data_IF_507560881668
#
_entry.id   IF_507560881668
#
_cell.length_a   1.000
_cell.length_b   1.000
_cell.length_c   1.000
_cell.angle_alpha   90.00
_cell.angle_beta   90.00
_cell.angle_gamma   90.00
#
_symmetry.space_group_name_H-M   'P 1'
#
loop_
_entity.id
_entity.type
_entity.pdbx_description
1 polymer ?
#
# COMPACT_ATOMS: atom_id res chain seq x y z
N UNK A 1 -5.22 5.34 -11.67
CA UNK A 1 -4.41 6.34 -11.48
C UNK A 1 -3.24 6.29 -10.17
N UNK A 2 -2.21 6.56 -10.31
CA UNK A 2 -1.05 6.59 -8.76
C UNK A 2 -1.00 8.04 -9.36
N UNK A 3 -0.94 9.07 -8.13
CA UNK A 3 -0.62 10.44 -8.25
C UNK A 3 0.88 10.48 -7.23
N UNK A 4 1.75 12.04 -7.51
CA UNK A 4 2.86 11.47 -6.57
C UNK A 4 4.04 10.96 -7.42
N UNK A 5 5.27 10.82 -6.93
CA UNK A 5 6.24 10.19 -7.73
C UNK A 5 6.42 9.14 -8.70
N UNK A 6 5.49 8.11 -8.68
CA UNK A 6 5.39 7.38 -10.14
C UNK A 6 4.40 8.06 -11.37
N UNK A 7 3.59 9.53 -10.75
CA UNK A 7 3.11 10.09 -12.05
C UNK A 7 4.33 10.84 -12.60
N UNK A 8 5.35 11.44 -11.86
CA UNK A 8 6.44 12.06 -12.18
C UNK A 8 7.50 11.70 -12.16
N UNK A 9 7.51 10.56 -12.37
CA UNK A 9 8.39 9.41 -12.64
C UNK A 9 8.36 9.43 -14.35
N UNK A 10 7.26 8.86 -14.50
CA UNK A 10 6.41 8.94 -15.51
C UNK A 10 6.90 9.73 -16.56
N UNK A 11 6.26 10.97 -16.22
CA UNK A 11 6.66 12.25 -17.81
C UNK A 11 7.85 12.70 -17.05
N UNK A 12 8.82 13.05 -16.55
CA UNK A 12 10.19 13.29 -16.35
C UNK A 12 11.06 12.02 -16.52
N UNK A 13 10.90 10.74 -16.29
CA UNK A 13 12.10 10.02 -16.69
C UNK A 13 12.68 9.52 -15.02
N UNK A 14 12.59 8.51 -14.54
CA UNK A 14 13.33 8.06 -13.04
C UNK A 14 14.36 8.88 -12.59
N UNK A 15 15.31 9.08 -13.29
CA UNK A 15 16.65 9.31 -13.67
C UNK A 15 16.64 11.00 -13.66
N UNK A 16 15.94 11.72 -14.45
CA UNK A 16 15.90 12.76 -14.41
C UNK A 16 15.19 13.58 -12.96
N UNK A 17 14.08 13.28 -12.44
CA UNK A 17 13.74 13.08 -11.41
C UNK A 17 14.39 13.49 -10.38
N UNK A 18 15.41 12.24 -9.90
CA UNK A 18 16.23 12.22 -8.77
C UNK A 18 17.35 13.07 -9.45
N UNK A 19 17.61 13.76 -10.11
CA UNK A 19 18.45 14.88 -10.62
C UNK A 19 17.78 16.08 -9.90
N UNK A 20 16.30 16.13 -10.30
CA UNK A 20 15.43 17.45 -10.10
C UNK A 20 15.19 17.77 -8.87
N UNK A 21 15.86 16.38 -8.26
CA UNK A 21 15.16 16.40 -6.48
C UNK A 21 16.31 17.05 -6.00
N UNK A 22 17.01 17.21 -6.55
CA UNK A 22 18.10 17.59 -5.93
C UNK A 22 18.78 19.29 -6.55
N UNK A 23 18.67 19.52 -7.46
CA UNK A 23 18.68 20.94 -8.08
C UNK A 23 17.73 21.50 -8.05
N UNK A 24 16.50 21.17 -7.93
CA UNK A 24 15.55 21.84 -7.90
C UNK A 24 14.36 21.78 -6.82
N UNK A 25 14.54 20.75 -5.97
CA UNK A 25 13.63 20.83 -5.13
C UNK A 25 11.99 20.80 -4.98
N UNK A 26 11.56 22.56 -4.92
CA UNK A 26 11.04 23.60 -4.80
C UNK A 26 9.64 23.06 -6.23
N UNK A 27 10.53 23.06 -7.14
CA UNK A 27 9.47 22.93 -8.11
C UNK A 27 9.37 21.42 -8.25
N UNK A 28 9.79 20.48 -8.09
CA UNK A 28 9.22 18.83 -8.05
C UNK A 28 8.37 19.10 -6.88
N UNK A 29 8.02 19.64 -5.85
CA UNK A 29 6.81 19.62 -4.58
C UNK A 29 6.07 20.72 -5.58
N UNK A 30 6.33 21.42 -6.18
CA UNK A 30 5.30 22.10 -6.84
C UNK A 30 4.59 21.56 -7.97
N UNK A 31 5.20 20.80 -8.46
CA UNK A 31 5.07 20.03 -9.86
C UNK A 31 3.65 18.28 -9.29
N UNK A 32 4.53 17.98 -7.95
CA UNK A 32 3.54 17.17 -6.82
C UNK A 32 2.74 17.68 -6.75
N UNK A 33 2.18 18.80 -5.73
CA UNK A 33 1.07 19.16 -5.73
C UNK A 33 0.01 19.58 -6.95
N UNK A 34 0.64 19.92 -7.91
CA UNK A 34 -0.64 20.08 -9.08
C UNK A 34 -0.96 18.85 -9.67
N UNK A 35 -0.36 17.99 -9.43
CA UNK A 35 -0.63 16.35 -9.40
C UNK A 35 -1.73 15.83 -8.61
N UNK A 36 -1.31 16.48 -7.27
CA UNK A 36 -2.52 15.95 -6.60
C UNK A 36 -3.82 16.69 -6.60
N UNK A 37 -3.54 17.65 -6.75
CA UNK A 37 -5.07 18.93 -7.18
C UNK A 37 -5.85 18.06 -8.08
N UNK A 38 -5.17 17.12 -9.89
CA UNK A 38 -5.77 16.89 -10.11
C UNK A 38 -6.49 15.22 -10.18
N UNK A 39 -5.06 14.81 -9.01
CA UNK A 39 -5.96 13.39 -8.79
C UNK A 39 -7.09 13.57 -7.74
N UNK A 40 -7.18 14.20 -6.90
CA UNK A 40 -8.39 14.74 -6.20
C UNK A 40 -9.62 15.01 -7.07
N UNK A 41 -9.95 15.72 -8.08
CA UNK A 41 -10.84 16.06 -9.14
C UNK A 41 -11.22 14.98 -9.54
N UNK A 42 -10.65 14.22 -9.71
CA UNK A 42 -10.63 13.11 -11.02
C UNK A 42 -11.07 11.56 -9.87
N UNK A 43 -10.47 11.36 -8.58
CA UNK A 43 -10.64 10.51 -7.44
C UNK A 43 -12.09 10.87 -7.30
N UNK A 44 -12.16 12.17 -6.69
CA UNK A 44 -13.60 12.46 -6.21
C UNK A 44 -14.72 11.83 -7.43
N UNK A 45 -14.58 12.78 -8.38
CA UNK A 45 -15.93 12.53 -9.76
C UNK A 45 -15.97 10.88 -9.44
N UNK A 46 -15.12 10.39 -9.73
CA UNK A 46 -15.22 8.77 -10.04
C UNK A 46 -15.98 8.20 -9.11
N UNK A 47 -15.57 8.34 -7.98
CA UNK A 47 -15.75 7.97 -6.52
C UNK A 47 -17.64 8.17 -6.45
N UNK A 48 -17.53 9.66 -6.78
CA UNK A 48 -19.20 10.05 -6.47
C UNK A 48 -19.87 9.07 -7.62
N UNK A 49 -19.78 9.34 -8.61
CA UNK A 49 -20.19 8.43 -9.76
C UNK A 49 -20.37 6.88 -8.96
N UNK A 50 -19.75 6.55 -8.83
CA UNK A 50 -19.97 4.89 -8.21
C UNK A 50 -20.71 4.64 -7.23
N UNK A 51 -20.63 5.87 -6.34
CA UNK A 51 -21.60 5.57 -5.21
C UNK A 51 -23.09 5.87 -5.35
N UNK A 52 -23.42 6.69 -6.03
CA UNK A 52 -24.43 7.38 -6.76
C UNK A 52 -25.39 6.35 -7.33
N UNK A 53 -24.26 5.10 -8.03
CA UNK A 53 -25.03 4.47 -8.80
C UNK A 53 -25.26 2.85 -7.81
N UNK A 54 -24.56 2.90 -6.33
CA UNK A 54 -24.41 1.94 -5.76
C UNK A 54 -23.63 0.59 -5.91
N UNK A 55 -22.76 1.37 -6.63
CA UNK A 55 -21.53 0.43 -7.29
C UNK A 55 -20.28 0.12 -5.84
N UNK A 56 -19.61 -0.94 -5.49
CA UNK A 56 -18.70 -1.04 -4.94
C UNK A 56 -17.43 -0.49 -5.83
N UNK A 57 -16.09 0.00 -4.48
CA UNK A 57 -14.85 -0.25 -5.38
C UNK A 57 -14.17 -1.16 -5.10
N UNK A 58 -13.58 -1.31 -6.26
CA UNK A 58 -12.36 -2.69 -6.45
C UNK A 58 -11.26 -1.66 -6.95
N UNK A 59 -10.22 -2.27 -6.34
CA UNK A 59 -8.81 -2.23 -6.54
C UNK A 59 -7.75 -3.51 -7.24
N UNK A 60 -6.65 -3.88 -7.38
CA UNK A 60 -5.88 -4.61 -7.50
C UNK A 60 -5.38 -5.26 -6.86
N UNK A 61 -5.75 -5.00 -5.47
CA UNK A 61 -5.41 -6.33 -4.32
C UNK A 61 -6.82 -7.09 -3.82
N UNK A 62 -7.82 -6.90 -5.14
CA UNK A 62 -8.63 -8.05 -4.96
C UNK A 62 -9.72 -7.49 -3.88
N UNK A 63 -9.61 -6.18 -2.79
CA UNK A 63 -10.45 -5.90 -2.12
C UNK A 63 -11.53 -5.02 -2.45
N UNK A 64 -12.83 -5.65 -1.93
CA UNK A 64 -14.26 -4.57 -2.60
C UNK A 64 -14.99 -4.09 -1.74
N UNK A 65 -14.94 -2.97 -1.97
CA UNK A 65 -15.70 -2.01 -0.57
C UNK A 65 -16.89 -0.97 -0.79
N UNK A 66 -17.72 -0.75 -0.38
CA UNK A 66 -19.09 -0.04 -0.62
C UNK A 66 -18.13 1.43 0.19
N UNK A 67 -17.50 1.57 0.74
CA UNK A 67 -16.98 2.27 1.36
C UNK A 67 -16.15 3.02 -0.01
N UNK A 68 -15.66 4.27 0.15
CA UNK A 68 -14.99 5.06 -0.51
C UNK A 68 -13.66 4.99 -0.13
N UNK A 69 -13.06 3.94 -0.88
CA UNK A 69 -11.25 4.13 -0.51
C UNK A 69 -10.48 3.38 -1.94
N UNK A 70 -9.02 3.58 -1.50
CA UNK A 70 -8.10 3.87 -2.38
C UNK A 70 -6.76 3.54 -1.85
N UNK A 71 -5.69 2.92 -3.00
CA UNK A 71 -4.72 2.28 -2.44
C UNK A 71 -3.59 3.63 -3.17
N UNK A 72 -2.62 4.47 -2.30
CA UNK A 72 -1.96 5.45 -2.54
C UNK A 72 -0.83 4.12 -2.69
N UNK A 73 -0.09 5.10 -3.37
CA UNK A 73 1.55 3.78 -4.15
C UNK A 73 2.13 5.53 -4.56
N UNK A 74 4.01 4.64 -4.38
CA UNK A 74 5.22 5.30 -5.21
C UNK A 74 6.11 4.18 -5.27
N UNK A 75 6.08 3.71 -6.20
CA UNK A 75 7.51 2.41 -6.40
C UNK A 75 8.67 3.15 -6.71
N UNK A 76 8.76 4.64 -7.30
CA UNK A 76 9.82 5.59 -7.27
C UNK A 76 10.32 6.15 -6.05
N UNK A 77 9.77 5.38 -4.90
CA UNK A 77 10.32 5.85 -3.70
C UNK A 77 11.29 5.05 -3.12
N UNK A 78 11.70 3.66 -4.23
CA UNK A 78 13.19 2.89 -3.84
C UNK A 78 14.14 3.59 -4.40
N UNK A 79 13.94 4.40 -4.90
CA UNK A 79 15.15 5.44 -5.78
C UNK A 79 15.65 6.75 -5.00
N UNK A 80 14.96 6.49 -3.65
CA UNK A 80 15.37 7.85 -3.06
C UNK A 80 15.69 7.88 -1.70
N UNK A 81 16.15 8.95 -1.31
CA UNK A 81 16.50 8.81 0.51
C UNK A 81 15.40 9.14 1.35
N UNK A 82 15.19 8.44 2.24
CA UNK A 82 14.37 8.65 3.19
C UNK A 82 13.79 10.71 3.26
N UNK A 83 15.26 11.22 3.57
CA UNK A 83 14.33 12.61 3.90
C UNK A 83 13.73 13.00 2.45
N UNK A 84 14.16 12.38 1.26
CA UNK A 84 13.83 13.26 0.06
C UNK A 84 11.96 12.51 0.05
N UNK A 85 12.03 11.65 -0.05
CA UNK A 85 10.37 11.14 0.62
C UNK A 85 9.46 11.77 1.37
N UNK A 86 10.25 11.76 2.60
CA UNK A 86 9.23 12.60 3.64
C UNK A 86 8.85 14.24 3.05
N UNK A 87 10.11 14.77 3.05
CA UNK A 87 9.88 16.02 2.45
C UNK A 87 9.22 16.38 1.07
N UNK A 88 8.73 15.42 0.14
CA UNK A 88 8.47 15.37 -1.52
C UNK A 88 7.30 15.06 -1.41
N UNK A 89 7.32 13.50 -1.19
CA UNK A 89 5.81 12.68 -1.55
C UNK A 89 4.92 12.25 -0.05
N UNK A 90 5.58 12.49 1.31
CA UNK A 90 4.80 11.94 2.25
C UNK A 90 3.82 12.63 2.40
N UNK A 91 3.76 14.09 2.31
CA UNK A 91 2.79 14.82 2.01
C UNK A 91 1.55 14.62 1.16
N UNK A 92 2.02 14.86 0.11
CA UNK A 92 1.04 14.21 -1.10
C UNK A 92 0.28 12.52 -0.38
N UNK A 93 0.94 11.58 -0.09
CA UNK A 93 0.64 10.27 -0.05
C UNK A 93 -0.64 10.49 1.33
N UNK A 94 0.16 11.32 2.14
CA UNK A 94 -0.69 11.75 3.37
C UNK A 94 -2.12 12.58 3.18
N UNK A 95 -2.47 13.30 1.79
CA UNK A 95 -3.86 14.46 1.40
C UNK A 95 -4.64 13.35 0.40
N UNK A 96 -3.94 11.96 -0.07
CA UNK A 96 -4.75 10.74 -0.30
C UNK A 96 -5.52 9.98 -0.12
N UNK A 97 -4.50 9.30 1.57
CA UNK A 97 -5.37 9.02 2.38
C UNK A 97 -6.77 9.74 3.27
N UNK A 98 -6.43 10.98 3.01
CA UNK A 98 -7.31 11.86 3.50
C UNK A 98 -9.17 12.08 2.67
N UNK A 99 -8.34 11.66 1.45
CA UNK A 99 -9.72 11.63 0.31
C UNK A 99 -10.73 10.44 0.26
N UNK A 100 -9.83 9.20 1.20
CA UNK A 100 -10.50 7.86 1.01
C UNK A 100 -11.15 7.75 2.81
N UNK A 101 -12.31 7.28 2.90
CA UNK A 101 -12.72 6.28 4.49
C UNK A 101 -11.60 5.29 4.63
N UNK A 102 -10.95 5.48 3.54
CA UNK A 102 -9.90 3.81 4.51
C UNK A 102 -8.97 3.42 2.82
N UNK A 103 -8.04 3.80 3.49
CA UNK A 103 -6.63 3.43 2.65
C UNK A 103 -5.56 2.35 3.06
N UNK A 104 -4.54 1.82 2.25
CA UNK A 104 -4.24 0.39 2.09
C UNK A 104 -2.56 1.13 1.11
N UNK A 105 -1.65 1.67 2.03
CA UNK A 105 -0.71 1.83 0.88
C UNK A 105 0.69 0.83 0.54
N UNK A 106 0.15 0.50 -0.99
CA UNK A 106 1.16 -0.37 -1.57
C UNK A 106 2.79 -0.13 -0.95
N UNK A 107 3.31 -1.04 -0.70
CA UNK A 107 4.78 -0.51 -0.21
C UNK A 107 5.64 -2.08 -1.31
N UNK A 108 6.39 -1.00 -1.68
CA UNK A 108 6.85 -2.62 -2.83
C UNK A 108 8.35 -2.36 -2.86
N UNK A 109 9.16 -3.31 -2.51
CA UNK A 109 10.53 -3.67 -2.71
C UNK A 109 11.21 -3.10 -1.17
N UNK A 110 12.31 -4.10 -0.97
CA UNK A 110 12.72 -4.01 0.18
C UNK A 110 13.79 -2.57 0.88
N UNK A 111 13.74 -1.70 -0.75
CA UNK A 111 14.75 -0.63 -0.50
C UNK A 111 13.23 0.62 0.00
N UNK A 112 12.19 0.31 -0.19
CA UNK A 112 11.30 1.03 0.17
C UNK A 112 10.98 0.51 1.58
N UNK A 113 11.33 0.08 2.30
CA UNK A 113 11.12 -0.32 3.71
C UNK A 113 11.96 1.02 4.73
N UNK A 114 13.17 1.68 4.13
CA UNK A 114 13.16 2.65 4.49
C UNK A 114 12.31 3.89 5.06
N UNK A 115 11.21 3.91 4.42
CA UNK A 115 9.88 4.73 4.51
C UNK A 115 9.07 4.86 5.47
N UNK A 116 9.08 2.74 5.34
CA UNK A 116 7.67 2.70 6.64
C UNK A 116 7.53 3.17 7.49
N UNK A 117 8.37 3.59 8.80
CA UNK A 117 7.81 4.20 9.78
C UNK A 117 7.51 5.39 9.67
N UNK A 118 7.50 6.82 8.85
CA UNK A 118 6.62 7.64 8.19
C UNK A 118 5.63 7.42 7.60
N UNK A 119 5.21 6.33 6.98
CA UNK A 119 3.82 6.04 6.63
C UNK A 119 3.30 5.56 7.79
N UNK A 120 3.93 5.10 8.84
CA UNK A 120 2.69 4.26 10.05
C UNK A 120 2.54 5.55 10.82
N UNK A 121 2.86 6.31 10.40
CA UNK A 121 2.39 7.97 11.11
C UNK A 121 1.46 8.19 10.60
N UNK A 122 0.92 8.28 9.46
CA UNK A 122 -0.25 8.68 8.65
C UNK A 122 -1.44 8.09 9.36
N UNK A 123 -1.95 9.00 9.83
CA UNK A 123 -3.52 8.77 10.95
C UNK A 123 -4.34 7.96 10.01
N UNK A 124 -4.54 8.59 8.88
CA UNK A 124 -5.43 7.97 8.10
C UNK A 124 -5.26 7.33 7.30
N UNK A 125 -4.27 6.43 6.91
CA UNK A 125 -3.36 5.67 6.39
C UNK A 125 -4.19 4.05 7.53
N UNK A 126 -4.79 3.00 6.81
CA UNK A 126 -5.57 1.96 7.59
C UNK A 126 -4.13 0.59 7.71
N UNK A 127 -4.24 0.52 6.25
CA UNK A 127 -3.29 -0.60 6.21
C UNK A 127 -2.30 -0.21 5.46
N UNK A 128 -1.12 -1.79 5.12
CA UNK A 128 0.04 -1.69 4.27
C UNK A 128 -0.31 -2.68 3.60
N UNK A 129 -0.42 -2.73 2.31
CA UNK A 129 0.53 -3.95 1.44
C UNK A 129 1.63 -3.73 1.63
N UNK A 130 2.39 -4.99 1.79
CA UNK A 130 4.10 -5.68 1.54
C UNK A 130 4.15 -6.26 0.69
N UNK A 131 4.80 -5.92 -0.36
CA UNK A 131 5.50 -6.37 -1.62
C UNK A 131 6.93 -6.35 -1.44
N UNK A 132 7.44 -7.56 -1.57
CA UNK A 132 8.76 -7.82 -0.64
C UNK A 132 9.55 -8.11 -2.32
N UNK A 133 8.76 -8.51 -3.34
CA UNK A 133 9.48 -8.83 -4.78
C UNK A 133 10.05 -9.80 -4.66
N UNK A 134 9.68 -10.61 -6.12
CA UNK A 134 10.10 -12.08 -6.53
C UNK A 134 12.05 -12.07 -6.11
N UNK A 135 11.83 -13.64 -6.03
CA UNK A 135 13.37 -13.68 -5.30
C UNK A 135 13.53 -13.00 -3.96
N UNK A 136 12.91 -12.13 -3.15
CA UNK A 136 13.50 -12.05 -1.62
C UNK A 136 12.50 -12.77 -0.46
N UNK A 137 12.47 -14.08 -0.60
CA UNK A 137 12.16 -14.54 0.36
C UNK A 137 10.32 -14.73 -0.19
N UNK A 138 9.77 -15.21 1.20
CA UNK A 138 8.23 -15.79 1.68
C UNK A 138 7.59 -14.62 2.42
N UNK A 139 6.54 -14.65 2.73
CA UNK A 139 5.97 -14.20 3.53
C UNK A 139 6.54 -14.14 5.20
N UNK A 140 6.38 -15.87 5.35
CA UNK A 140 7.13 -15.99 6.73
C UNK A 140 8.48 -15.38 6.95
N UNK A 141 9.00 -14.68 5.76
CA UNK A 141 10.64 -13.81 6.52
C UNK A 141 10.03 -13.12 7.19
N UNK A 142 9.21 -12.25 6.67
CA UNK A 142 9.03 -10.82 6.86
C UNK A 142 7.69 -10.33 7.84
N UNK A 143 7.98 -11.14 8.72
CA UNK A 143 6.63 -11.53 9.66
C UNK A 143 7.12 -9.88 10.66
N UNK A 144 8.74 -9.53 10.96
CA UNK A 144 8.66 -8.33 11.12
C UNK A 144 8.55 -7.06 10.86
N UNK A 145 8.12 -6.76 10.03
CA UNK A 145 7.31 -6.17 8.95
C UNK A 145 5.98 -6.18 9.00
N UNK A 146 5.11 -6.93 9.52
CA UNK A 146 3.82 -7.42 9.55
C UNK A 146 4.05 -6.83 10.80
N UNK A 147 4.70 -7.81 11.88
CA UNK A 147 4.48 -6.94 13.59
C UNK A 147 4.53 -5.57 13.99
N UNK A 148 5.07 -4.83 12.80
CA UNK A 148 5.17 -3.37 13.60
C UNK A 148 4.52 -2.64 12.46
N UNK A 149 3.84 -3.24 11.22
CA UNK A 149 2.89 -2.51 10.65
C UNK A 149 1.57 -2.61 12.37
N UNK A 150 0.98 -3.84 12.68
CA UNK A 150 0.19 -4.10 13.62
C UNK A 150 0.47 -3.16 15.15
N UNK A 151 1.74 -3.46 15.58
CA UNK A 151 1.84 -2.55 16.53
C UNK A 151 1.93 -1.08 16.37
N UNK A 152 1.78 -0.30 14.88
CA UNK A 152 1.52 0.84 14.80
C UNK A 152 -0.20 0.74 14.85
N UNK A 153 -1.18 0.10 14.89
CA UNK A 153 -2.47 -0.10 14.99
C UNK A 153 -3.00 0.27 13.28
N UNK A 154 -2.00 -0.80 12.06
CA UNK A 154 -2.26 -0.66 10.80
C UNK A 154 -2.82 -2.03 10.82
N UNK A 155 -3.51 -2.21 9.67
CA UNK A 155 -3.74 -3.64 8.63
C UNK A 155 -2.70 -4.06 8.00
N UNK A 156 -2.48 -5.23 7.20
CA UNK A 156 -1.59 -5.64 6.77
C UNK A 156 -2.51 -6.60 5.70
N UNK A 157 -1.98 -6.65 4.58
CA UNK A 157 -2.51 -7.10 3.32
C UNK A 157 -1.12 -7.92 2.59
N UNK A 158 -1.11 -9.11 2.75
CA UNK A 158 0.03 -10.11 2.79
C UNK A 158 -0.23 -10.83 1.84
N UNK A 159 0.43 -12.04 0.81
CA UNK A 159 0.42 -12.97 0.03
C UNK A 159 0.67 -14.28 0.49
N UNK A 160 0.94 -15.03 0.96
CA UNK A 160 1.28 -16.48 1.66
C UNK A 160 1.48 -17.84 0.61
N UNK A 161 2.05 -18.94 1.10
CA UNK A 161 0.84 -20.13 0.60
C UNK A 161 0.92 -20.82 1.46
N UNK A 162 0.06 -21.72 1.42
CA UNK A 162 -0.17 -22.94 2.52
C UNK A 162 0.32 -23.54 3.52
N UNK A 163 1.50 -23.90 3.25
CA UNK A 163 2.77 -24.48 4.42
C UNK A 163 3.61 -23.31 4.99
N UNK A 164 3.13 -21.71 4.90
CA UNK A 164 3.38 -20.33 5.96
C UNK A 164 2.03 -20.24 7.05
N UNK A 165 1.43 -20.28 6.83
CA UNK A 165 -0.42 -20.20 7.28
C UNK A 165 -0.06 -20.85 8.81
N UNK A 166 0.57 -21.79 9.35
CA UNK A 166 0.92 -21.87 10.90
C UNK A 166 1.76 -20.83 11.28
N UNK A 167 2.95 -21.04 10.86
CA UNK A 167 3.98 -19.84 11.33
C UNK A 167 3.39 -18.63 11.38
N UNK A 168 2.54 -17.58 9.92
CA UNK A 168 1.75 -16.55 10.12
C UNK A 168 0.65 -16.49 11.61
N UNK A 169 0.24 -17.64 11.32
CA UNK A 169 -1.22 -17.47 12.44
C UNK A 169 -0.17 -17.47 14.21
N UNK A 170 0.39 -17.96 13.99
CA UNK A 170 1.78 -18.05 14.95
C UNK A 170 2.06 -16.83 15.58
N UNK A 171 2.24 -15.85 14.87
CA UNK A 171 3.34 -15.22 15.08
C UNK A 171 2.42 -13.43 14.64
N UNK A 172 1.31 -13.20 13.85
CA UNK A 172 0.33 -12.13 14.07
C UNK A 172 -1.08 -12.08 14.32
N UNK A 173 -1.41 -11.32 14.65
CA UNK A 173 -3.19 -10.97 15.51
C UNK A 173 -3.81 -11.09 13.96
N UNK A 174 -5.09 -11.72 14.16
CA UNK A 174 -5.87 -11.80 12.97
C UNK A 174 -6.56 -10.59 12.94
N UNK A 175 -6.97 -9.48 13.64
CA UNK A 175 -7.36 -8.19 13.71
C UNK A 175 -6.51 -7.11 12.26
N UNK A 176 -7.51 -6.86 11.30
CA UNK A 176 -6.63 -6.47 10.28
C UNK A 176 -6.17 -6.92 9.02
N UNK A 177 -6.44 -8.01 9.48
CA UNK A 177 -5.52 -8.65 8.29
C UNK A 177 -5.82 -9.45 7.15
N UNK A 178 -5.59 -9.02 5.68
CA UNK A 178 -6.13 -9.43 4.93
C UNK A 178 -5.08 -10.43 4.67
N UNK A 179 -5.57 -11.83 4.34
CA UNK A 179 -5.14 -12.88 3.96
C UNK A 179 -5.01 -13.14 2.53
N UNK A 180 -4.24 -12.88 1.28
CA UNK A 180 -4.14 -14.03 0.23
C UNK A 180 -3.34 -15.10 0.33
N UNK A 181 -4.03 -16.41 0.31
CA UNK A 181 -3.26 -17.65 -0.26
C UNK A 181 -3.42 -17.78 -1.66
N UNK A 182 -2.20 -17.92 -1.99
CA UNK A 182 -1.55 -18.77 -3.23
C UNK A 182 -1.39 -20.08 -3.30
N UNK A 183 -1.48 -20.55 -4.74
CA UNK A 183 -0.86 -21.85 -5.01
C UNK A 183 -1.72 -23.06 -4.24
N UNK A 184 -2.82 -22.87 -4.29
CA UNK A 184 -3.66 -24.13 -3.53
C UNK A 184 -4.50 -24.98 -4.34
N UNK A 185 -3.72 -26.10 -3.93
CA UNK A 185 -3.91 -27.24 -5.57
C UNK A 185 -5.50 -27.90 -5.68
N UNK A 186 -6.03 -27.92 -4.48
CA UNK A 186 -7.17 -28.38 -4.39
C UNK A 186 -8.64 -27.92 -3.74
N UNK A 187 -9.59 -28.43 -3.63
CA UNK A 187 -10.60 -27.81 -2.26
C UNK A 187 -11.35 -28.46 -1.13
N UNK A 188 -10.44 -29.04 -0.90
CA UNK A 188 -9.88 -29.85 0.43
C UNK A 188 -9.08 -29.14 1.08
N UNK A 189 -8.03 -28.76 0.26
CA UNK A 189 -7.24 -28.03 1.31
C UNK A 189 -7.58 -26.20 1.46
N UNK A 190 -8.25 -25.93 0.26
CA UNK A 190 -8.68 -24.33 0.90
C UNK A 190 -9.81 -24.19 1.57
N UNK A 191 -10.72 -25.86 1.89
CA UNK A 191 -11.88 -25.76 2.94
C UNK A 191 -10.75 -25.88 4.47
N UNK A 192 -10.12 -26.77 4.22
CA UNK A 192 -9.27 -26.86 5.68
C UNK A 192 -8.65 -26.23 6.15
N UNK A 193 -7.67 -24.78 5.55
CA UNK A 193 -7.44 -23.50 5.63
C UNK A 193 -8.17 -22.41 6.29
N UNK A 194 -9.74 -22.42 5.35
CA UNK A 194 -10.81 -21.89 5.88
C UNK A 194 -11.05 -21.91 7.21
N UNK A 195 -11.13 -23.49 7.52
CA UNK A 195 -11.59 -24.13 9.15
C UNK A 195 -10.14 -23.40 10.09
N UNK A 196 -8.79 -23.42 9.65
CA UNK A 196 -7.55 -22.76 10.35
C UNK A 196 -7.76 -21.39 10.66
N UNK A 197 -8.16 -20.92 9.18
CA UNK A 197 -8.07 -19.53 9.41
C UNK A 197 -8.98 -18.54 10.48
N UNK A 198 -10.17 -19.60 10.52
CA UNK A 198 -11.79 -19.18 11.40
C UNK A 198 -11.68 -19.18 12.51
N UNK A 199 -10.58 -20.37 12.71
CA UNK A 199 -10.05 -20.77 14.47
C UNK A 199 -8.66 -19.16 14.92
N UNK A 200 -8.29 -18.49 13.83
CA UNK A 200 -7.22 -17.95 14.63
C UNK A 200 -7.65 -16.86 15.49
N UNK A 201 -7.04 -16.92 16.41
CA UNK A 201 -7.04 -16.18 17.62
C UNK A 201 -5.85 -14.98 17.86
#
# INVERSE_FOLDING_TARGET
IHPGGDALAAFRDPLNLNMDMIDCPDNVIKLREYIDDVFEEVFTFYADKLQSAGQAICSWPGIVSSKRWHVPSNDFSCMISKKMFDDVFLPGIARECRLAEASIYHLDGPQALTHLDSLLEIKELNAIQWVYGAGKGRASDWLHVYKKCQCAGKGIQLTAYPDELDIIMENLKPEGVWLRVTDVKDEETALSMLKAISNWK
#
